data_IF_309168061691
#
_entry.id   IF_309168061691
#
_cell.length_a   1.000
_cell.length_b   1.000
_cell.length_c   1.000
_cell.angle_alpha   90.00
_cell.angle_beta   90.00
_cell.angle_gamma   90.00
#
_symmetry.space_group_name_H-M   'P 1'
#
loop_
_entity.id
_entity.type
_entity.pdbx_description
1 polymer ?
#
# COMPACT_ATOMS: atom_id res chain seq x y z
N UNK A 1 -30.42 -1.19 -7.33
CA UNK A 1 -29.83 -2.93 -7.83
C UNK A 1 -28.60 -3.31 -6.90
N UNK A 2 -28.45 -3.80 -6.16
CA UNK A 2 -27.64 -4.58 -5.74
C UNK A 2 -26.74 -5.64 -6.65
N UNK A 3 -25.74 -5.13 -7.10
CA UNK A 3 -24.70 -5.74 -8.33
C UNK A 3 -23.56 -6.03 -7.19
N UNK A 4 -23.55 -7.65 -7.30
CA UNK A 4 -23.04 -8.16 -6.71
C UNK A 4 -21.75 -8.74 -7.27
N UNK A 5 -20.48 -8.50 -6.85
CA UNK A 5 -18.97 -9.22 -7.55
C UNK A 5 -19.38 -10.99 -8.30
N UNK A 6 -18.70 -10.52 -9.36
CA UNK A 6 -18.63 -12.05 -9.82
C UNK A 6 -17.39 -13.19 -9.54
N UNK A 7 -17.96 -14.44 -9.19
CA UNK A 7 -16.69 -14.99 -8.80
C UNK A 7 -16.10 -15.07 -10.04
N UNK A 8 -14.26 -15.35 -9.89
CA UNK A 8 -13.76 -15.61 -10.50
C UNK A 8 -13.85 -16.92 -11.74
N UNK A 9 -13.79 -18.12 -11.24
CA UNK A 9 -14.30 -18.92 -12.07
C UNK A 9 -15.64 -18.57 -12.72
N UNK A 10 -16.52 -17.77 -12.84
CA UNK A 10 -17.81 -18.06 -13.28
C UNK A 10 -17.43 -17.16 -14.51
N UNK A 11 -16.60 -16.32 -14.19
CA UNK A 11 -16.07 -14.72 -15.27
C UNK A 11 -15.11 -15.04 -15.93
N UNK A 12 -14.17 -16.17 -15.56
CA UNK A 12 -13.15 -17.19 -16.25
C UNK A 12 -14.01 -17.88 -17.76
N UNK A 13 -15.12 -18.21 -17.30
CA UNK A 13 -15.91 -19.58 -18.01
C UNK A 13 -16.69 -18.63 -19.25
N UNK A 14 -17.09 -17.03 -18.58
CA UNK A 14 -18.05 -16.20 -19.62
C UNK A 14 -16.89 -15.85 -20.18
N UNK A 15 -15.66 -15.30 -20.21
CA UNK A 15 -14.84 -14.97 -21.15
C UNK A 15 -14.06 -15.49 -22.33
N UNK A 16 -14.13 -17.04 -21.43
CA UNK A 16 -13.87 -17.83 -22.31
C UNK A 16 -14.97 -18.27 -23.84
N UNK A 17 -16.27 -18.17 -23.19
CA UNK A 17 -17.14 -18.29 -24.30
C UNK A 17 -17.83 -17.40 -24.98
N UNK A 18 -17.33 -15.93 -24.73
CA UNK A 18 -16.92 -15.43 -25.63
C UNK A 18 -15.87 -15.14 -27.09
N UNK A 19 -14.78 -15.58 -26.09
CA UNK A 19 -13.80 -15.94 -27.35
C UNK A 19 -13.71 -16.64 -28.07
N UNK A 20 -15.04 -17.89 -27.86
CA UNK A 20 -15.22 -19.31 -28.91
C UNK A 20 -16.00 -18.16 -30.02
N UNK A 21 -17.16 -17.13 -29.43
CA UNK A 21 -17.77 -16.66 -30.34
C UNK A 21 -17.36 -15.64 -30.77
N UNK A 22 -16.36 -14.88 -30.75
CA UNK A 22 -15.53 -13.99 -31.40
C UNK A 22 -14.39 -14.38 -32.22
N UNK A 23 -14.21 -15.91 -32.22
CA UNK A 23 -13.25 -16.18 -33.20
C UNK A 23 -11.59 -15.77 -32.68
N UNK A 24 -11.80 -15.35 -30.79
CA UNK A 24 -10.28 -14.81 -30.58
C UNK A 24 -9.58 -16.68 -29.95
N UNK A 25 -8.61 -16.53 -30.27
CA UNK A 25 -7.53 -17.72 -29.57
C UNK A 25 -6.99 -17.23 -28.01
N UNK A 26 -7.98 -17.68 -26.94
CA UNK A 26 -7.38 -17.10 -25.43
C UNK A 26 -6.74 -18.12 -24.86
N UNK A 27 -5.25 -18.33 -24.28
CA UNK A 27 -5.06 -19.45 -23.30
C UNK A 27 -5.85 -19.37 -21.67
N UNK A 28 -6.12 -20.18 -21.42
CA UNK A 28 -7.01 -21.13 -20.28
C UNK A 28 -6.16 -20.06 -19.50
N UNK A 29 -5.40 -19.74 -18.63
CA UNK A 29 -4.02 -18.91 -18.45
C UNK A 29 -4.61 -17.55 -17.88
N UNK A 30 -4.44 -16.97 -19.07
CA UNK A 30 -4.86 -16.17 -19.73
C UNK A 30 -6.06 -14.93 -19.55
N UNK A 31 -7.20 -16.28 -19.74
CA UNK A 31 -8.45 -15.53 -19.16
C UNK A 31 -8.52 -15.70 -17.82
N UNK A 32 -7.75 -16.85 -17.09
CA UNK A 32 -8.05 -16.55 -15.42
C UNK A 32 -7.38 -15.17 -15.01
N UNK A 33 -6.54 -14.76 -15.81
CA UNK A 33 -5.59 -13.34 -15.31
C UNK A 33 -6.38 -12.50 -15.51
N UNK A 34 -7.14 -12.21 -16.62
CA UNK A 34 -8.14 -11.17 -16.94
C UNK A 34 -9.47 -11.33 -16.05
N UNK A 35 -9.50 -12.13 -15.62
CA UNK A 35 -10.89 -12.80 -14.64
C UNK A 35 -10.47 -12.07 -13.28
N UNK A 36 -9.34 -12.44 -12.46
CA UNK A 36 -8.69 -11.95 -11.79
C UNK A 36 -8.48 -10.22 -11.37
N UNK A 37 -7.70 -9.81 -12.41
CA UNK A 37 -7.38 -8.55 -12.71
C UNK A 37 -8.61 -7.58 -12.28
N UNK A 38 -10.20 -8.15 -12.93
CA UNK A 38 -10.84 -7.59 -12.95
C UNK A 38 -11.94 -7.34 -11.66
N UNK A 39 -11.61 -7.95 -10.56
CA UNK A 39 -12.18 -8.05 -9.31
C UNK A 39 -13.16 -8.18 -9.55
N UNK A 40 -14.07 -9.02 -10.20
CA UNK A 40 -15.12 -9.38 -10.18
C UNK A 40 -16.30 -8.49 -11.00
N UNK A 41 -15.61 -7.55 -11.62
CA UNK A 41 -16.41 -6.11 -12.73
C UNK A 41 -16.49 -7.08 -13.67
N UNK A 42 -17.80 -7.08 -14.25
CA UNK A 42 -17.85 -8.12 -16.01
C UNK A 42 -17.41 -6.89 -16.54
N UNK A 43 -17.54 -5.49 -16.68
CA UNK A 43 -17.55 -4.43 -17.67
C UNK A 43 -15.86 -4.88 -17.98
N UNK A 44 -15.24 -4.31 -16.19
CA UNK A 44 -14.02 -4.27 -16.68
C UNK A 44 -12.96 -5.47 -17.19
N UNK A 45 -13.50 -7.04 -17.29
CA UNK A 45 -12.64 -7.84 -17.51
C UNK A 45 -13.36 -7.95 -19.26
N UNK A 46 -13.99 -7.19 -19.71
CA UNK A 46 -14.49 -7.30 -21.12
C UNK A 46 -13.66 -6.38 -21.53
N UNK A 47 -13.43 -5.24 -20.85
CA UNK A 47 -12.63 -4.30 -21.34
C UNK A 47 -11.06 -4.83 -21.34
N UNK A 48 -10.60 -5.48 -20.20
CA UNK A 48 -9.16 -6.08 -20.54
C UNK A 48 -8.91 -6.72 -21.82
N UNK A 49 -10.08 -7.89 -21.61
CA UNK A 49 -10.17 -8.71 -22.82
C UNK A 49 -9.98 -8.09 -24.83
N UNK A 50 -11.05 -7.20 -24.61
CA UNK A 50 -10.71 -6.52 -26.31
C UNK A 50 -9.64 -5.70 -26.45
N UNK A 51 -8.67 -4.77 -25.25
CA UNK A 51 -7.38 -4.41 -25.27
C UNK A 51 -6.43 -5.41 -25.77
N UNK A 52 -6.99 -6.78 -24.80
CA UNK A 52 -5.72 -7.79 -25.58
C UNK A 52 -6.01 -8.74 -26.84
N UNK A 53 -7.21 -8.43 -27.09
CA UNK A 53 -7.43 -9.30 -28.52
C UNK A 53 -7.22 -7.70 -29.49
N UNK A 54 -7.00 -6.61 -29.07
CA UNK A 54 -6.43 -5.37 -30.33
C UNK A 54 -4.94 -5.37 -30.48
N UNK A 55 -4.26 -5.83 -29.02
CA UNK A 55 -3.01 -5.71 -28.90
C UNK A 55 -1.91 -7.06 -29.58
N UNK A 56 -3.28 -7.79 -29.58
CA UNK A 56 -2.07 -9.66 -29.96
C UNK A 56 -2.70 -10.26 -31.32
N UNK A 57 -3.69 -9.16 -31.77
CA UNK A 57 -4.04 -9.55 -33.08
C UNK A 57 -4.61 -11.09 -32.93
N UNK A 58 -5.89 -11.05 -31.64
CA UNK A 58 -6.71 -11.86 -31.32
C UNK A 58 -5.95 -13.40 -30.80
N UNK A 59 -4.82 -13.12 -30.65
CA UNK A 59 -3.58 -14.48 -30.16
C UNK A 59 -3.40 -13.88 -28.44
N UNK A 60 -4.13 -14.41 -27.92
CA UNK A 60 -4.13 -13.83 -26.00
C UNK A 60 -3.18 -14.79 -25.57
N UNK A 61 -2.41 -14.54 -25.21
CA UNK A 61 -1.35 -15.90 -24.43
C UNK A 61 -1.07 -15.07 -23.06
N UNK A 62 -0.63 -15.63 -21.86
CA UNK A 62 -0.28 -15.33 -20.35
C UNK A 62 0.32 -14.30 -20.32
N UNK A 63 1.46 -14.62 -21.21
CA UNK A 63 2.79 -13.63 -21.05
C UNK A 63 2.41 -12.07 -21.93
N UNK A 64 1.69 -12.08 -22.72
CA UNK A 64 1.19 -10.71 -23.62
C UNK A 64 0.16 -10.17 -22.48
N UNK A 65 -0.88 -11.01 -21.96
CA UNK A 65 -1.57 -10.65 -20.70
C UNK A 65 -0.99 -9.74 -19.59
N UNK A 66 -0.14 -10.70 -19.29
CA UNK A 66 0.80 -10.07 -18.34
C UNK A 66 1.66 -8.92 -18.70
N UNK A 67 1.85 -8.93 -19.92
CA UNK A 67 2.67 -7.45 -20.19
C UNK A 67 1.93 -6.77 -20.30
N UNK A 68 0.48 -6.61 -21.41
CA UNK A 68 -0.88 -6.09 -21.13
C UNK A 68 -1.45 -4.86 -19.81
N UNK A 69 -2.09 -6.54 -18.59
CA UNK A 69 -1.92 -6.23 -17.46
C UNK A 69 -0.93 -5.29 -16.54
N UNK A 70 0.32 -5.13 -17.36
CA UNK A 70 1.26 -4.94 -16.31
C UNK A 70 1.09 -3.96 -15.43
N UNK A 71 1.24 -4.92 -14.28
CA UNK A 71 1.90 -3.91 -13.38
C UNK A 71 3.34 -3.86 -13.60
N UNK A 72 3.77 -2.53 -14.96
CA UNK A 72 4.89 -2.58 -15.31
C UNK A 72 5.62 -2.21 -14.09
N UNK A 73 7.06 -2.63 -14.05
CA UNK A 73 7.27 -2.68 -12.48
C UNK A 73 7.28 -3.90 -11.74
N UNK A 74 6.28 -4.82 -12.34
CA UNK A 74 5.79 -5.86 -10.79
C UNK A 74 7.33 -6.73 -10.62
N UNK A 75 7.98 -6.85 -11.76
CA UNK A 75 9.69 -7.94 -11.05
C UNK A 75 10.43 -6.35 -10.58
N UNK A 76 10.24 -5.21 -11.18
CA UNK A 76 10.97 -4.35 -10.02
C UNK A 76 10.50 -4.06 -8.95
N UNK A 77 9.15 -4.28 -8.79
CA UNK A 77 8.53 -4.35 -7.11
C UNK A 77 8.92 -5.50 -6.29
N UNK A 78 9.24 -6.52 -7.14
CA UNK A 78 9.65 -7.93 -6.32
C UNK A 78 11.14 -7.22 -6.14
N UNK A 79 11.88 -6.92 -6.91
CA UNK A 79 13.63 -6.81 -6.67
C UNK A 79 13.99 -5.85 -5.70
N UNK A 80 13.00 -4.80 -5.73
CA UNK A 80 12.97 -3.52 -4.38
C UNK A 80 12.41 -3.90 -3.48
N UNK A 81 11.82 -4.75 -3.06
CA UNK A 81 11.33 -5.79 -1.79
C UNK A 81 11.96 -6.22 -1.62
N UNK A 82 12.72 -7.48 -1.99
CA UNK A 82 13.68 -7.93 -2.20
C UNK A 82 14.96 -7.52 -1.31
N UNK A 83 15.57 -6.95 -2.46
CA UNK A 83 16.58 -5.98 -1.64
C UNK A 83 16.14 -4.90 -0.27
N UNK A 84 14.96 -4.33 0.09
CA UNK A 84 14.56 -3.74 0.98
C UNK A 84 14.91 -4.85 2.48
N UNK A 85 13.85 -5.62 2.20
CA UNK A 85 13.76 -6.81 3.29
C UNK A 85 15.09 -7.73 3.31
N UNK A 86 16.09 -7.50 2.60
CA UNK A 86 16.91 -8.00 2.62
C UNK A 86 18.22 -7.35 3.22
N UNK A 87 17.71 -5.82 3.78
CA UNK A 87 18.53 -5.05 4.34
C UNK A 87 19.70 -4.16 3.17
N UNK A 88 19.12 -3.85 1.79
CA UNK A 88 19.91 -3.37 0.66
C UNK A 88 19.18 -2.45 0.62
N UNK A 89 19.14 -1.24 1.36
CA UNK A 89 19.06 -0.05 0.95
C UNK A 89 19.51 0.72 -0.49
N UNK A 90 20.74 0.13 -1.66
CA UNK A 90 21.36 0.91 -1.76
C UNK A 90 20.30 0.12 -3.24
N UNK A 91 20.41 -1.38 -2.94
CA UNK A 91 20.19 -1.94 -4.45
C UNK A 91 17.82 -1.80 -4.23
N UNK A 92 17.72 -1.45 -3.12
CA UNK A 92 16.03 -1.00 -3.31
C UNK A 92 15.80 0.53 -4.01
N UNK A 93 17.19 1.31 -3.51
CA UNK A 93 16.87 2.35 -4.42
C UNK A 93 17.02 2.74 -5.65
N UNK A 94 17.80 1.64 -6.03
CA UNK A 94 18.42 1.52 -7.65
C UNK A 94 17.32 0.99 -7.92
N UNK A 95 16.56 0.20 -7.58
CA UNK A 95 15.32 -0.41 -8.49
C UNK A 95 14.10 0.54 -8.25
N UNK A 96 13.67 1.96 -7.12
CA UNK A 96 13.52 2.23 -7.56
C UNK A 96 13.42 3.45 -8.74
N UNK A 97 14.60 3.99 -8.96
CA UNK A 97 15.10 4.94 -9.18
C UNK A 97 14.94 3.82 -11.50
N UNK A 98 14.96 3.21 -11.21
CA UNK A 98 14.82 2.31 -12.40
C UNK A 98 13.63 1.83 -12.59
N UNK A 99 12.35 2.08 -11.74
CA UNK A 99 11.05 1.36 -12.03
C UNK A 99 10.86 2.81 -12.23
N UNK A 100 11.04 4.33 -11.86
CA UNK A 100 10.41 5.59 -11.93
C UNK A 100 11.18 6.18 -13.29
N UNK A 101 12.30 5.48 -13.67
CA UNK A 101 13.31 6.35 -15.18
C UNK A 101 11.88 5.39 -16.03
N UNK A 102 11.51 3.75 -15.80
CA UNK A 102 10.21 3.44 -17.04
C UNK A 102 8.81 4.00 -16.84
N UNK A 103 8.72 5.00 -15.78
CA UNK A 103 7.35 5.87 -15.33
C UNK A 103 6.44 4.89 -14.58
N UNK A 104 7.31 4.38 -13.72
CA UNK A 104 6.38 4.27 -12.57
C UNK A 104 6.20 5.53 -11.50
N UNK A 105 5.44 5.74 -10.98
CA UNK A 105 5.12 6.11 -9.68
C UNK A 105 5.29 6.18 -8.45
N UNK A 106 5.87 6.91 -7.92
CA UNK A 106 6.24 6.36 -6.08
C UNK A 106 4.92 5.71 -5.20
N UNK A 107 4.24 6.54 -5.29
CA UNK A 107 2.75 6.30 -4.85
C UNK A 107 2.12 4.27 -4.97
N UNK A 108 2.33 4.29 -6.34
CA UNK A 108 1.87 3.21 -7.21
C UNK A 108 3.25 1.85 -6.53
N UNK A 109 4.55 2.65 -6.88
CA UNK A 109 5.85 1.92 -6.50
C UNK A 109 4.96 1.24 -5.12
N UNK A 110 4.93 2.08 -4.20
CA UNK A 110 4.74 1.68 -2.53
C UNK A 110 3.56 0.72 -2.52
N UNK A 111 2.62 1.35 -3.28
CA UNK A 111 1.42 0.06 -3.38
C UNK A 111 1.40 -1.43 -3.64
N UNK A 112 2.55 -1.35 -5.09
CA UNK A 112 3.01 -2.68 -5.35
C UNK A 112 3.57 -3.48 -3.77
N UNK A 113 4.37 -2.72 -3.30
CA UNK A 113 5.35 -3.28 -1.94
C UNK A 113 4.34 -3.82 -1.06
N UNK A 114 3.26 -3.12 -0.94
CA UNK A 114 2.00 -3.44 0.37
C UNK A 114 1.49 -4.61 -0.32
N UNK A 115 0.68 -4.82 -1.59
CA UNK A 115 0.28 -5.72 -1.92
C UNK A 115 1.12 -7.42 -1.95
N UNK A 116 2.27 -7.26 -2.15
CA UNK A 116 3.30 -8.19 -1.88
C UNK A 116 3.62 -8.77 -0.44
N UNK A 117 3.65 -7.93 0.23
CA UNK A 117 3.99 -7.82 1.41
C UNK A 117 2.62 -8.69 1.88
N UNK A 118 1.09 -8.42 1.45
CA UNK A 118 0.02 -8.80 1.82
C UNK A 118 -0.35 -10.23 1.26
N UNK A 119 0.16 -10.37 0.44
CA UNK A 119 0.03 -11.94 -0.46
C UNK A 119 1.45 -13.07 0.36
N UNK A 120 2.38 -12.35 0.72
CA UNK A 120 3.43 -13.48 1.71
C UNK A 120 3.20 -13.39 3.01
N UNK A 121 2.11 -12.40 3.65
CA UNK A 121 1.28 -12.44 5.12
C UNK A 121 0.32 -13.41 4.88
N UNK A 122 -0.48 -13.53 3.88
CA UNK A 122 -1.72 -14.76 4.12
C UNK A 122 -1.20 -16.17 3.66
N UNK A 123 0.46 -15.99 3.21
CA UNK A 123 0.47 -17.74 3.12
C UNK A 123 1.61 -18.04 4.06
N UNK A 124 1.89 -16.97 4.85
CA UNK A 124 2.68 -16.83 6.25
C UNK A 124 1.69 -17.69 7.08
N UNK A 125 0.20 -17.37 6.94
CA UNK A 125 -0.85 -17.08 8.13
C UNK A 125 -1.60 -18.94 7.93
N UNK A 126 -0.63 -19.65 6.97
CA UNK A 126 -1.30 -21.01 6.09
C UNK A 126 -2.53 -21.04 5.44
N UNK A 127 -2.62 -19.80 4.13
CA UNK A 127 -3.59 -19.71 3.35
C UNK A 127 -2.50 -20.11 1.76
N UNK A 128 -3.39 -20.41 0.73
CA UNK A 128 -2.48 -21.04 -0.43
C UNK A 128 -2.37 -19.92 -1.35
N UNK A 129 -0.80 -20.26 -2.13
CA UNK A 129 -0.07 -19.41 -3.17
C UNK A 129 -1.06 -19.69 -4.47
N UNK A 130 -2.40 -20.78 -5.10
CA UNK A 130 -3.15 -20.91 -5.97
C UNK A 130 -3.15 -19.65 -6.75
N UNK A 131 -3.20 -18.93 -5.93
CA UNK A 131 -3.96 -17.18 -6.23
C UNK A 131 -2.72 -16.30 -6.91
N UNK A 132 -1.44 -17.20 -6.78
CA UNK A 132 -0.44 -16.45 -7.58
C UNK A 132 -0.23 -16.26 -8.90
N UNK A 133 0.36 -15.59 -9.70
CA UNK A 133 1.18 -15.85 -11.19
C UNK A 133 2.41 -16.54 -10.63
N UNK A 134 2.73 -17.59 -12.00
CA UNK A 134 3.90 -18.65 -11.45
C UNK A 134 5.58 -17.63 -11.42
N UNK A 135 5.14 -16.66 -12.13
CA UNK A 135 6.49 -16.16 -11.82
C UNK A 135 6.82 -15.05 -10.46
N UNK A 136 5.41 -14.93 -9.78
CA UNK A 136 4.99 -14.70 -8.15
C UNK A 136 5.63 -15.36 -7.34
N UNK A 137 5.33 -16.72 -7.99
CA UNK A 137 4.95 -17.76 -6.67
C UNK A 137 6.30 -17.88 -5.65
N UNK A 138 7.48 -18.29 -6.44
CA UNK A 138 8.69 -18.36 -5.52
C UNK A 138 9.09 -17.06 -4.93
N UNK A 139 9.25 -15.85 -5.13
CA UNK A 139 9.74 -14.58 -4.89
C UNK A 139 8.59 -14.36 -3.38
N UNK A 140 7.25 -14.64 -3.54
CA UNK A 140 6.76 -14.83 -2.50
C UNK A 140 6.16 -15.46 -1.54
N UNK A 141 6.44 -17.01 -2.01
CA UNK A 141 6.64 -17.86 -0.78
C UNK A 141 7.92 -17.70 -0.13
N UNK A 142 9.24 -16.94 -0.84
CA UNK A 142 10.82 -16.94 0.00
C UNK A 142 10.28 -15.76 1.04
N UNK A 143 9.43 -15.05 0.56
CA UNK A 143 9.01 -13.74 1.21
C UNK A 143 8.23 -13.96 2.48
N UNK A 144 7.33 -15.02 2.51
CA UNK A 144 6.70 -15.61 3.02
C UNK A 144 7.03 -16.61 4.62
N UNK A 145 8.31 -17.30 4.20
CA UNK A 145 9.63 -17.65 4.90
C UNK A 145 10.48 -16.73 5.81
N UNK A 146 9.83 -15.89 5.72
CA UNK A 146 10.69 -14.57 6.80
C UNK A 146 9.75 -14.42 8.25
N UNK A 147 8.72 -14.93 8.01
CA UNK A 147 7.52 -15.39 8.83
C UNK A 147 7.04 -14.43 8.85
N UNK A 148 5.52 -14.23 10.14
CA UNK A 148 4.50 -12.74 9.82
C UNK A 148 4.87 -11.99 10.95
N UNK A 149 5.53 -12.02 12.09
CA UNK A 149 5.75 -10.94 12.78
C UNK A 149 7.03 -10.27 11.98
N UNK A 150 7.74 -10.24 10.92
CA UNK A 150 8.44 -9.60 10.07
C UNK A 150 7.94 -8.89 8.95
N UNK A 151 7.42 -9.80 8.75
CA UNK A 151 5.56 -9.10 7.38
C UNK A 151 5.06 -8.30 7.91
N UNK A 152 4.32 -8.39 8.70
CA UNK A 152 3.62 -7.63 10.14
C UNK A 152 4.20 -6.13 9.98
N UNK A 153 5.42 -6.34 10.51
CA UNK A 153 6.26 -4.78 11.38
C UNK A 153 6.38 -4.07 9.34
N UNK A 154 6.44 -4.84 8.50
CA UNK A 154 6.84 -4.47 7.28
C UNK A 154 5.67 -3.60 6.66
N UNK A 155 4.59 -4.09 6.97
CA UNK A 155 3.30 -3.98 6.27
C UNK A 155 3.00 -2.54 7.02
N UNK A 156 3.05 -2.47 8.37
CA UNK A 156 2.46 -1.18 9.14
C UNK A 156 3.64 0.20 8.63
N UNK A 157 4.79 -0.35 8.09
CA UNK A 157 5.75 0.59 7.77
C UNK A 157 5.33 1.45 6.53
N UNK A 158 5.44 0.12 5.52
CA UNK A 158 4.12 0.64 4.20
C UNK A 158 3.20 0.94 4.20
N UNK A 159 2.28 0.77 4.98
CA UNK A 159 1.11 1.54 5.15
C UNK A 159 1.43 3.01 6.06
N UNK A 160 2.19 2.92 7.10
CA UNK A 160 2.18 4.53 7.27
C UNK A 160 3.09 5.57 6.13
N UNK A 161 4.10 4.89 5.39
CA UNK A 161 4.99 5.48 4.64
C UNK A 161 4.09 5.94 3.30
N UNK A 162 2.98 4.83 2.97
CA UNK A 162 1.90 4.92 1.67
C UNK A 162 1.39 6.52 1.93
N UNK A 163 1.06 6.51 3.34
CA UNK A 163 -0.13 8.19 3.52
C UNK A 163 1.02 9.12 3.73
N UNK A 164 2.37 9.21 4.06
CA UNK A 164 3.48 10.07 4.10
C UNK A 164 3.50 10.67 2.75
N UNK A 165 3.73 9.59 1.71
CA UNK A 165 3.72 10.06 0.19
C UNK A 165 2.64 10.38 -0.53
N UNK A 166 1.77 10.19 -0.24
CA UNK A 166 0.52 10.73 -0.29
C UNK A 166 0.27 12.15 -0.57
N UNK A 167 1.02 12.52 0.64
CA UNK A 167 0.66 13.96 1.31
C UNK A 167 2.11 14.52 1.22
N UNK A 168 3.37 14.28 1.08
CA UNK A 168 4.42 14.45 1.03
C UNK A 168 4.53 15.91 -0.63
N UNK A 169 5.31 16.91 -0.41
CA UNK A 169 5.55 18.31 -1.28
C UNK A 169 6.38 17.44 -2.12
N UNK A 170 7.24 16.10 -2.12
CA UNK A 170 8.24 15.73 -2.86
C UNK A 170 7.86 13.85 -2.53
N UNK A 171 7.01 12.82 -3.52
CA UNK A 171 6.76 12.04 -3.10
C UNK A 171 7.79 11.80 -3.05
N UNK A 172 8.51 10.98 -4.44
CA UNK A 172 9.77 10.72 -4.56
C UNK A 172 11.31 10.45 -3.65
N UNK A 173 11.32 11.71 -2.82
CA UNK A 173 12.47 11.95 -1.32
C UNK A 173 11.40 10.84 -0.34
N UNK A 174 10.10 10.93 -0.45
CA UNK A 174 8.98 10.35 0.82
C UNK A 174 9.65 8.75 0.51
N UNK A 175 9.72 8.31 -0.83
CA UNK A 175 9.63 7.21 -1.23
C UNK A 175 10.85 6.67 -0.76
N UNK A 176 11.97 7.10 -1.46
CA UNK A 176 13.38 7.07 -1.16
C UNK A 176 13.64 6.63 0.62
N UNK A 177 12.81 7.43 1.40
CA UNK A 177 13.19 7.57 2.47
C UNK A 177 12.26 6.69 3.00
N UNK A 178 11.54 5.83 3.02
CA UNK A 178 10.52 4.88 3.34
C UNK A 178 11.24 3.69 2.71
N UNK A 179 12.09 3.53 1.97
CA UNK A 179 12.64 2.15 1.81
C UNK A 179 14.16 2.23 2.32
N UNK A 180 15.03 3.26 2.12
CA UNK A 180 15.70 3.26 3.91
C UNK A 180 15.64 2.89 5.39
N UNK A 181 14.41 3.21 5.72
CA UNK A 181 13.68 2.82 6.76
C UNK A 181 13.05 1.08 6.75
N UNK A 182 12.73 0.80 5.60
CA UNK A 182 12.21 -0.48 5.56
C UNK A 182 13.23 -1.25 5.32
N UNK A 183 14.71 -1.04 5.21
CA UNK A 183 15.74 -1.69 4.69
C UNK A 183 16.50 -1.82 6.58
N UNK A 184 16.35 -1.23 7.29
CA UNK A 184 17.13 -0.99 8.54
C UNK A 184 16.66 -1.66 9.37
N UNK A 185 14.81 -1.39 9.13
CA UNK A 185 14.00 -2.58 10.14
C UNK A 185 14.42 -4.18 9.88
N UNK A 186 14.51 -4.08 8.61
CA UNK A 186 14.82 -6.02 8.02
C UNK A 186 16.44 -6.33 9.04
N UNK A 187 16.76 -5.35 9.17
CA UNK A 187 18.35 -5.65 10.11
C UNK A 187 17.93 -5.88 11.29
N UNK A 188 16.84 -5.12 11.95
CA UNK A 188 16.51 -5.40 13.40
C UNK A 188 16.08 -6.66 13.82
N UNK A 189 16.52 -7.55 14.98
CA UNK A 189 16.09 -8.17 15.65
C UNK A 189 14.66 -7.80 16.36
N UNK A 190 13.59 -9.07 15.68
CA UNK A 190 12.03 -8.66 16.68
C UNK A 190 12.69 -8.96 17.83
N UNK A 191 11.11 -7.96 18.81
CA UNK A 191 11.38 -8.60 20.61
C UNK A 191 11.47 -9.99 20.81
N UNK A 192 10.58 -11.06 20.22
CA UNK A 192 11.02 -12.30 20.32
C UNK A 192 12.47 -12.51 20.42
N UNK A 193 13.25 -12.37 19.07
CA UNK A 193 14.43 -12.49 19.63
C UNK A 193 15.79 -12.05 20.29
N UNK A 194 15.19 -11.00 20.97
CA UNK A 194 15.90 -10.27 21.71
C UNK A 194 15.95 -10.61 23.13
N UNK A 195 14.66 -10.76 23.61
CA UNK A 195 14.17 -11.88 24.30
C UNK A 195 14.90 -13.34 24.51
N UNK A 196 14.75 -13.79 23.05
CA UNK A 196 15.22 -15.26 22.87
C UNK A 196 17.14 -15.20 23.31
N UNK A 197 17.30 -14.55 23.12
CA UNK A 197 19.08 -14.01 23.03
C UNK A 197 18.99 -13.61 24.38
N UNK A 198 18.47 -12.64 25.28
CA UNK A 198 18.38 -12.65 26.82
C UNK A 198 17.96 -13.60 27.64
N UNK A 199 17.41 -14.77 27.28
CA UNK A 199 17.37 -15.60 28.02
C UNK A 199 18.54 -16.95 28.19
N UNK A 200 18.48 -16.96 26.50
CA UNK A 200 19.86 -17.33 26.34
C UNK A 200 20.95 -16.79 26.81
N UNK A 201 22.06 -16.92 27.91
CA UNK A 201 22.53 -15.67 28.50
C UNK A 201 23.77 -16.17 27.60
N UNK A 202 23.92 -15.67 26.21
CA UNK A 202 25.39 -15.58 25.41
C UNK A 202 26.18 -14.47 25.91
N UNK A 203 26.93 -14.36 27.01
CA UNK A 203 28.23 -13.68 27.42
C UNK A 203 28.27 -12.12 26.81
N UNK A 204 27.82 -11.02 27.64
CA UNK A 204 28.39 -9.79 27.97
C UNK A 204 28.80 -9.70 29.38
N UNK A 205 29.70 -10.75 29.77
CA UNK A 205 30.80 -10.34 30.68
C UNK A 205 31.87 -9.75 30.84
N UNK A 206 31.51 -8.29 31.41
CA UNK A 206 32.86 -7.62 31.45
C UNK A 206 33.43 -8.54 33.15
N UNK A 207 34.46 -9.09 32.80
CA UNK A 207 35.34 -9.62 34.22
C UNK A 207 35.87 -7.78 34.69
N UNK A 208 35.19 -7.23 35.77
CA UNK A 208 36.19 -6.56 36.38
C UNK A 208 35.97 -7.06 38.53
N UNK A 209 37.07 -7.42 38.30
CA UNK A 209 36.89 -8.00 40.22
C UNK A 209 37.07 -6.94 40.88
N UNK A 210 37.11 -6.66 41.86
CA UNK A 210 37.26 -5.93 43.70
C UNK A 210 38.08 -4.32 43.19
N UNK A 211 37.51 -3.49 43.94
CA UNK A 211 37.65 -3.20 45.64
C UNK A 211 36.66 -2.48 45.97
N UNK A 212 35.47 -2.62 46.62
CA UNK A 212 35.14 -1.60 47.80
C UNK A 212 35.59 -1.02 48.84
N UNK A 213 36.16 0.47 49.30
CA UNK A 213 36.02 1.47 50.20
C UNK A 213 36.01 1.69 50.73
N UNK A 214 35.14 1.52 51.84
CA UNK A 214 34.21 2.07 53.42
C UNK A 214 34.91 3.77 52.94
N UNK A 215 33.44 4.35 53.69
CA UNK A 215 32.65 5.70 53.95
C UNK A 215 33.98 6.15 55.34
N UNK A 216 34.02 7.38 55.97
CA UNK A 216 33.16 8.67 56.57
C UNK A 216 32.68 9.55 56.20
N UNK A 217 31.21 10.20 56.40
CA UNK A 217 30.36 10.84 57.18
C UNK A 217 30.58 12.13 57.70
N UNK A 218 29.79 13.09 56.85
CA UNK A 218 29.63 14.23 58.15
C UNK A 218 28.15 14.80 57.66
N UNK A 219 27.54 14.23 57.71
CA UNK A 219 26.50 15.56 58.57
C UNK A 219 25.05 16.23 57.87
N UNK A 220 24.17 16.03 57.97
CA UNK A 220 23.17 16.99 57.85
C UNK A 220 22.75 17.41 59.13
N UNK A 221 22.38 18.67 59.08
CA UNK A 221 21.34 19.48 59.90
C UNK A 221 19.88 19.29 59.52
N UNK A 222 19.57 18.69 60.32
CA UNK A 222 17.73 19.27 60.32
C UNK A 222 16.93 20.39 59.91
N UNK A 223 15.69 20.27 59.89
CA UNK A 223 14.90 22.17 59.38
C UNK A 223 14.62 22.94 60.17
N UNK A 224 14.39 24.07 60.02
CA UNK A 224 13.31 25.21 60.22
C UNK A 224 12.67 25.72 60.08
N UNK A 225 10.99 25.48 60.17
CA UNK A 225 10.18 26.11 59.84
C UNK A 225 9.57 27.04 60.19
N UNK A 226 9.03 28.13 58.90
CA UNK A 226 8.77 29.71 59.79
C UNK A 226 7.49 29.85 58.76
N UNK A 227 5.96 29.35 59.06
CA UNK A 227 4.75 29.70 58.81
C UNK A 227 4.43 31.50 57.85
N UNK A 228 3.73 31.11 56.72
CA UNK A 228 2.41 31.90 57.04
C UNK A 228 1.74 31.97 55.47
N UNK A 229 0.26 30.89 55.05
CA UNK A 229 -1.03 31.30 55.40
C UNK A 229 -1.30 32.04 54.81
N UNK A 230 -2.24 32.14 53.80
CA UNK A 230 -2.99 32.77 52.63
C UNK A 230 -3.65 32.53 51.23
N UNK A 231 -4.61 31.30 51.39
CA UNK A 231 -5.57 31.37 50.30
C UNK A 231 -6.94 31.90 50.80
N UNK A 232 -7.45 32.73 50.23
CA UNK A 232 -9.14 32.69 49.78
C UNK A 232 -8.99 32.14 47.91
N UNK A 233 -10.19 31.49 47.71
CA UNK A 233 -10.89 31.28 46.35
C UNK A 233 -11.19 32.04 45.90
N UNK A 234 -11.49 32.31 44.00
CA UNK A 234 -12.85 31.92 43.81
C UNK A 234 -12.63 31.80 42.12
N UNK A 235 -13.81 31.00 41.77
CA UNK A 235 -13.99 30.64 40.29
C UNK A 235 -14.90 30.95 39.70
N UNK A 236 -15.65 31.33 38.71
CA UNK A 236 -16.02 30.42 37.58
C UNK A 236 -15.82 30.67 36.53
N UNK A 237 -16.51 30.49 34.98
CA UNK A 237 -16.37 29.04 34.54
C UNK A 237 -16.01 29.41 32.96
N UNK A 238 -16.15 28.08 32.63
CA UNK A 238 -15.51 28.37 30.50
C UNK A 238 -17.54 28.21 29.92
N UNK A 239 -17.48 28.88 28.73
CA UNK A 239 -17.79 28.11 27.75
C UNK A 239 -17.86 27.57 26.61
N UNK A 240 -18.39 26.07 26.42
CA UNK A 240 -17.98 26.10 24.61
C UNK A 240 -19.09 26.29 23.75
N UNK A 241 -18.84 25.86 22.09
CA UNK A 241 -19.90 25.65 21.88
C UNK A 241 -20.63 26.62 20.78
N UNK A 242 -20.83 25.85 19.18
CA UNK A 242 -21.25 25.74 18.15
C UNK A 242 -21.09 27.18 17.05
N UNK A 243 -20.70 26.63 15.82
CA UNK A 243 -21.45 27.40 14.69
C UNK A 243 -22.19 27.90 14.56
N UNK A 244 -22.41 28.83 13.45
CA UNK A 244 -22.99 29.37 12.15
C UNK A 244 -22.90 30.72 11.55
N UNK A 245 -22.56 30.89 10.43
CA UNK A 245 -22.98 31.88 9.64
C UNK A 245 -23.82 33.11 9.97
N UNK A 246 -23.15 34.45 9.30
CA UNK A 246 -24.08 34.90 8.22
C UNK A 246 -23.19 36.12 7.76
N UNK A 247 -22.80 36.55 6.24
CA UNK A 247 -23.05 37.71 6.07
C UNK A 247 -22.18 38.70 6.11
N UNK A 248 -21.66 39.86 5.26
CA UNK A 248 -21.50 39.66 3.82
C UNK A 248 -20.34 40.69 3.62
N UNK A 249 -19.24 39.82 2.41
CA UNK A 249 -18.65 41.07 1.46
C UNK A 249 -18.22 40.66 0.40
N UNK A 250 -18.96 41.60 -0.53
CA UNK A 250 -18.86 41.14 -1.91
C UNK A 250 -17.82 41.46 -2.74
N UNK A 251 -17.39 40.47 -3.81
CA UNK A 251 -16.48 40.95 -4.91
C UNK A 251 -17.02 39.63 -6.16
N UNK A 252 -17.33 40.28 -7.39
CA UNK A 252 -17.16 39.71 -8.52
C UNK A 252 -16.77 38.43 -9.42
N UNK A 253 -17.79 38.00 -9.15
CA UNK A 253 -18.19 36.16 -10.68
C UNK A 253 -18.21 36.92 -11.60
N UNK A 254 -17.21 36.27 -13.03
CA UNK A 254 -17.32 36.43 -14.29
C UNK A 254 -18.17 35.30 -14.72
N UNK A 255 -18.74 35.35 -15.51
CA UNK A 255 -20.18 34.41 -16.34
C UNK A 255 -19.65 33.23 -17.03
N UNK A 256 -19.45 32.12 -17.05
CA UNK A 256 -19.73 31.32 -17.93
C UNK A 256 -20.55 31.25 -18.99
N UNK A 257 -20.24 31.41 -20.07
CA UNK A 257 -21.40 31.50 -21.32
C UNK A 257 -21.66 30.36 -21.66
N UNK A 258 -23.19 30.24 -21.95
CA UNK A 258 -23.91 29.18 -22.19
C UNK A 258 -23.60 28.25 -23.76
N UNK A 259 -23.22 27.05 -24.11
CA UNK A 259 -23.68 26.11 -24.95
C UNK A 259 -25.00 26.49 -25.42
N UNK A 260 -25.35 26.75 -26.80
CA UNK A 260 -26.85 26.20 -27.10
C UNK A 260 -27.25 24.56 -27.52
N UNK A 261 -28.57 24.45 -26.46
CA UNK A 261 -29.07 23.39 -26.68
C UNK A 261 -29.31 23.18 -28.57
N UNK A 262 -29.30 21.74 -28.82
CA UNK A 262 -29.79 21.43 -30.50
C UNK A 262 -31.10 21.59 -30.20
N UNK A 263 -31.91 21.76 -31.04
CA UNK A 263 -33.14 22.26 -31.70
C UNK A 263 -34.05 20.59 -31.72
N UNK A 264 -35.35 20.40 -30.91
CA UNK A 264 -36.04 19.10 -31.90
C UNK A 264 -36.47 19.27 -33.19
N UNK A 265 -35.83 18.19 -33.91
CA UNK A 265 -36.17 18.09 -34.83
C UNK A 265 -37.32 17.86 -35.09
N UNK A 266 -38.48 18.54 -36.19
CA UNK A 266 -39.83 18.37 -36.58
C UNK A 266 -39.88 17.02 -37.04
N UNK A 267 -41.23 16.00 -36.78
CA UNK A 267 -40.97 14.70 -37.42
C UNK A 267 -41.37 14.98 -39.22
N UNK A 268 -41.26 14.33 -39.91
CA UNK A 268 -41.98 15.22 -41.54
C UNK A 268 -43.34 14.02 -41.29
N UNK A 269 -44.44 15.09 -42.00
CA UNK A 269 -45.75 14.33 -42.03
C UNK A 269 -45.68 13.84 -42.98
N UNK A 270 -46.26 12.61 -43.41
CA UNK A 270 -47.18 12.11 -44.58
C UNK A 270 -47.64 12.67 -45.18
N UNK A 271 -47.17 13.23 -46.78
CA UNK A 271 -48.45 13.69 -47.53
C UNK A 271 -49.27 12.67 -48.05
N UNK A 272 -50.72 13.67 -48.36
CA UNK A 272 -51.60 12.58 -49.04
C UNK A 272 -51.94 12.56 -50.43
N UNK A 273 -51.37 11.93 -50.91
CA UNK A 273 -52.27 11.03 -52.00
C UNK A 273 -52.70 9.36 -52.40
#
# INVERSE_FOLDING_TARGET
>A
FDLRRVDSDVLTTHLASICTHESINADPEALSVISRAAEGSVRDALSLLDQAAAMTADQISADNIAAMLGRPGRTDSIAMLDAAMSGDAAGALDALASAHTNGAEPEMAIADLMDLIHRASLIAAGGSADSLLEAERAPVTALADMGIARLGRAWQMLLKGHAEITTAPQPMAAAEMLLIRLAHLANMPTPADIIGKLGRGEDAAPTAAAKPASTPAAESPAPENAAQVGAPSDTPPPPAGMSAAAGNAVMAQAEPRAEPQPEPRAEPQPEPR
#
